data_IF_020259506852
#
_entry.id   IF_020259506852
#
_cell.length_a   1.000
_cell.length_b   1.000
_cell.length_c   1.000
_cell.angle_alpha   90.00
_cell.angle_beta   90.00
_cell.angle_gamma   90.00
#
_symmetry.space_group_name_H-M   'P 1'
#
loop_
_entity.id
_entity.type
_entity.pdbx_description
1 polymer ?
#
# COMPACT_ATOMS: atom_id res chain seq x y z
N UNK A 1 -29.83 30.10 9.09
CA UNK A 1 -27.63 30.07 9.05
C UNK A 1 -27.59 29.43 7.75
N UNK A 2 -28.11 29.53 7.05
CA UNK A 2 -28.17 28.81 5.17
C UNK A 2 -27.31 29.17 4.13
N UNK A 3 -26.24 30.38 5.14
CA UNK A 3 -25.24 31.10 4.03
C UNK A 3 -24.54 30.32 3.93
N UNK A 4 -23.53 29.13 4.56
CA UNK A 4 -22.36 28.79 4.49
C UNK A 4 -22.29 28.06 3.81
N UNK A 5 -23.04 26.76 2.84
CA UNK A 5 -23.05 25.54 2.14
C UNK A 5 -23.14 26.75 0.52
N UNK A 6 -23.28 27.88 0.15
CA UNK A 6 -23.52 28.18 -0.88
C UNK A 6 -21.85 28.52 -1.29
N UNK A 7 -21.59 29.41 -0.31
CA UNK A 7 -20.31 29.95 -0.49
C UNK A 7 -18.87 28.70 -0.64
N UNK A 8 -19.16 27.65 -0.25
CA UNK A 8 -18.12 26.75 -0.56
C UNK A 8 -18.15 26.05 -1.78
N UNK A 9 -19.09 25.93 -2.45
CA UNK A 9 -19.19 25.86 -3.94
C UNK A 9 -18.87 26.38 -4.56
N UNK A 10 -19.39 28.06 -4.45
CA UNK A 10 -18.71 28.98 -5.17
C UNK A 10 -17.18 29.45 -5.44
N UNK A 11 -16.89 29.30 -4.31
CA UNK A 11 -15.17 29.08 -3.95
C UNK A 11 -14.45 28.55 -4.76
N UNK A 12 -15.21 26.84 -4.96
CA UNK A 12 -14.75 25.68 -5.24
C UNK A 12 -14.41 25.91 -7.37
N UNK A 13 -15.62 26.72 -7.81
CA UNK A 13 -15.70 26.45 -8.70
C UNK A 13 -14.92 27.91 -9.41
N UNK A 14 -14.02 28.70 -8.60
CA UNK A 14 -12.84 29.75 -9.15
C UNK A 14 -11.43 29.53 -8.70
N UNK A 15 -11.77 28.71 -7.96
CA UNK A 15 -9.87 28.29 -7.72
C UNK A 15 -10.15 26.58 -8.51
N UNK A 16 -8.88 26.80 -9.51
CA UNK A 16 -8.18 25.76 -10.20
C UNK A 16 -6.91 24.99 -9.21
N UNK A 17 -8.09 24.24 -7.92
CA UNK A 17 -7.66 23.59 -7.00
C UNK A 17 -7.63 21.73 -8.08
N UNK A 18 -6.71 21.48 -8.27
CA UNK A 18 -6.87 20.26 -9.12
C UNK A 18 -7.53 18.93 -8.72
N UNK A 19 -8.76 18.96 -9.10
CA UNK A 19 -9.67 17.89 -9.22
C UNK A 19 -8.65 16.41 -8.26
N UNK A 20 -9.37 16.23 -7.57
CA UNK A 20 -8.04 15.12 -6.55
C UNK A 20 -8.69 13.80 -7.87
N UNK A 21 -7.26 13.75 -8.43
CA UNK A 21 -7.30 12.58 -9.43
C UNK A 21 -8.18 11.66 -9.30
N UNK A 22 -8.77 11.23 -10.41
CA UNK A 22 -9.85 9.93 -9.84
C UNK A 22 -9.16 8.99 -9.73
N UNK A 23 -9.52 8.19 -8.94
CA UNK A 23 -8.73 6.92 -8.45
C UNK A 23 -8.74 5.90 -8.91
N UNK A 24 -8.59 5.48 -10.43
CA UNK A 24 -7.86 5.23 -11.05
C UNK A 24 -6.42 5.97 -11.19
N UNK A 25 -6.36 6.75 -11.47
CA UNK A 25 -5.40 7.83 -11.67
C UNK A 25 -4.15 7.50 -10.81
N UNK A 26 -5.05 7.21 -9.55
CA UNK A 26 -3.81 7.07 -8.43
C UNK A 26 -3.33 5.47 -8.05
N UNK A 27 -3.96 4.60 -9.12
CA UNK A 27 -3.21 3.41 -9.03
C UNK A 27 -2.45 3.33 -10.70
N UNK A 28 -1.63 4.39 -11.12
CA UNK A 28 -1.36 3.99 -12.42
C UNK A 28 0.78 3.98 -11.64
N UNK A 29 0.69 2.32 -12.47
CA UNK A 29 1.92 1.86 -11.91
C UNK A 29 1.62 0.77 -10.54
N UNK A 30 0.50 0.93 -9.86
CA UNK A 30 0.59 -0.67 -8.89
C UNK A 30 0.20 -1.66 -9.50
N UNK A 31 0.50 -2.45 -8.49
CA UNK A 31 0.95 -3.92 -8.89
C UNK A 31 -0.24 -4.66 -8.98
N UNK A 32 -0.70 -5.40 -9.23
CA UNK A 32 -2.01 -6.45 -9.13
C UNK A 32 -1.82 -7.97 -9.04
N UNK A 33 -2.23 -8.16 -7.55
CA UNK A 33 -2.17 -9.29 -6.84
C UNK A 33 -3.08 -10.18 -7.28
N UNK A 34 -4.35 -9.66 -7.09
CA UNK A 34 -5.14 -10.38 -7.11
C UNK A 34 -6.22 -9.30 -8.18
N UNK A 35 -6.61 -9.77 -8.93
CA UNK A 35 -7.52 -9.43 -10.35
C UNK A 35 -8.55 -8.61 -9.57
N UNK A 36 -9.01 -7.13 -10.37
CA UNK A 36 -9.94 -6.57 -9.42
C UNK A 36 -9.76 -6.47 -7.88
N UNK A 37 -9.37 -6.93 -7.34
CA UNK A 37 -9.40 -6.91 -6.08
C UNK A 37 -8.28 -6.69 -5.01
N UNK A 38 -7.30 -6.81 -5.48
CA UNK A 38 -5.87 -6.60 -4.50
C UNK A 38 -4.62 -5.80 -5.46
N UNK A 39 -4.27 -4.85 -5.08
CA UNK A 39 -3.38 -4.10 -5.31
C UNK A 39 -2.61 -3.80 -4.19
N UNK A 40 -1.03 -3.34 -4.80
CA UNK A 40 -0.10 -2.89 -4.00
C UNK A 40 0.32 -1.66 -4.47
N UNK A 41 0.62 -0.38 -4.00
CA UNK A 41 0.44 1.01 -4.68
C UNK A 41 1.85 1.82 -3.40
N UNK A 42 2.37 3.21 -4.42
CA UNK A 42 3.37 3.49 -3.57
C UNK A 42 2.63 5.06 -4.09
N UNK A 43 2.29 5.12 -2.66
CA UNK A 43 1.99 7.17 -3.10
C UNK A 43 2.36 7.95 -2.01
N UNK A 44 2.41 9.11 -2.55
CA UNK A 44 2.81 10.47 -1.65
C UNK A 44 2.24 10.67 -0.55
N UNK A 45 0.59 10.70 -0.58
CA UNK A 45 -0.49 11.21 0.16
C UNK A 45 -1.58 10.09 0.32
N UNK A 46 -1.73 10.23 2.16
CA UNK A 46 -2.98 9.51 2.10
C UNK A 46 -4.31 9.68 1.32
N UNK A 47 -4.52 8.13 1.09
CA UNK A 47 -5.22 8.58 -0.14
C UNK A 47 -6.78 8.31 0.71
N UNK A 48 -7.84 9.48 0.56
CA UNK A 48 -9.65 9.20 1.19
C UNK A 48 -9.67 7.66 0.14
N UNK A 49 -10.38 6.71 0.76
CA UNK A 49 -11.29 5.77 0.34
C UNK A 49 -12.43 6.81 -0.18
N UNK A 50 -12.14 5.98 -1.35
CA UNK A 50 -13.59 6.14 -2.19
C UNK A 50 -15.03 4.96 -2.66
N UNK A 51 -15.70 5.22 -2.74
CA UNK A 51 -17.04 4.02 -3.34
C UNK A 51 -16.29 2.58 -3.70
N UNK A 52 -15.53 2.40 -4.86
CA UNK A 52 -15.19 1.55 -5.36
C UNK A 52 -13.64 1.09 -4.95
N UNK A 53 -13.10 1.97 -4.06
CA UNK A 53 -11.60 1.73 -3.16
C UNK A 53 -11.48 1.98 -1.78
N UNK A 54 -10.87 0.64 -1.48
CA UNK A 54 -10.69 1.08 0.15
C UNK A 54 -8.62 0.84 0.29
N UNK A 55 -8.74 1.80 0.65
CA UNK A 55 -6.93 2.08 0.95
C UNK A 55 -6.89 1.71 2.67
N UNK A 56 -5.64 1.03 2.64
CA UNK A 56 -5.09 1.05 3.87
C UNK A 56 -3.45 1.01 3.84
N UNK A 57 -3.10 1.20 4.52
CA UNK A 57 -1.42 1.35 4.55
C UNK A 57 -0.78 0.40 6.12
N UNK A 58 0.15 0.37 6.27
CA UNK A 58 1.19 -0.05 7.79
C UNK A 58 2.12 0.36 8.19
N UNK A 59 2.78 1.76 7.43
CA UNK A 59 3.86 2.02 7.64
C UNK A 59 4.67 2.80 8.96
N UNK A 60 3.14 2.85 9.65
CA UNK A 60 3.54 3.50 11.09
C UNK A 60 2.92 2.49 11.99
N UNK A 61 2.17 1.57 11.73
CA UNK A 61 1.72 0.31 12.68
C UNK A 61 2.37 -0.74 13.11
N UNK A 62 3.38 -1.40 11.45
CA UNK A 62 4.38 -2.84 12.01
C UNK A 62 5.80 -1.40 11.80
N UNK A 63 6.23 -0.96 12.50
CA UNK A 63 7.16 -0.64 12.14
C UNK A 63 8.42 -1.96 12.71
N UNK A 64 9.75 -1.75 11.73
CA UNK A 64 10.85 -2.71 12.13
C UNK A 64 11.66 -1.92 13.39
N UNK A 65 11.66 -2.42 14.68
CA UNK A 65 13.10 -2.41 15.67
C UNK A 65 14.39 -2.28 15.11
N UNK A 66 15.18 -1.31 14.62
CA UNK A 66 16.25 -1.49 14.29
C UNK A 66 17.54 -1.75 15.57
N UNK A 67 18.75 -2.70 15.37
CA UNK A 67 19.63 -2.07 15.95
C UNK A 67 21.18 -1.28 15.59
N UNK A 68 20.88 -1.20 14.40
CA UNK A 68 22.01 0.04 13.59
C UNK A 68 20.86 0.16 12.26
N UNK A 69 21.95 0.40 11.31
CA UNK A 69 21.61 0.54 9.61
C UNK A 69 20.44 -0.10 9.09
N UNK A 70 20.34 -1.37 9.68
CA UNK A 70 19.24 -2.63 9.59
C UNK A 70 17.74 -1.66 9.24
N UNK A 71 16.98 -1.73 8.65
CA UNK A 71 15.59 -1.85 8.30
C UNK A 71 14.61 -2.56 8.81
N UNK A 72 15.10 -4.21 8.29
CA UNK A 72 14.10 -5.30 7.89
C UNK A 72 14.76 -6.25 7.57
N UNK A 73 14.15 -7.48 6.43
CA UNK A 73 12.77 -7.26 7.03
C UNK A 73 12.03 -7.76 8.14
N UNK A 74 10.95 -7.06 8.21
CA UNK A 74 9.81 -7.42 9.32
C UNK A 74 9.78 -9.03 10.18
N UNK A 75 9.66 -8.93 11.14
CA UNK A 75 9.74 -10.65 11.75
C UNK A 75 8.20 -11.48 11.38
N UNK A 76 8.02 -12.73 11.70
CA UNK A 76 7.41 -13.42 10.87
C UNK A 76 6.17 -13.21 12.13
N UNK A 77 6.26 -12.81 13.38
CA UNK A 77 4.97 -12.65 13.97
C UNK A 77 4.46 -10.38 13.49
N UNK A 78 4.76 -9.84 12.74
CA UNK A 78 4.42 -8.92 11.78
C UNK A 78 4.12 -9.47 10.46
N UNK A 79 4.94 -10.46 9.68
CA UNK A 79 4.11 -11.08 8.98
C UNK A 79 2.69 -11.73 9.20
N UNK A 80 2.33 -12.76 9.90
CA UNK A 80 1.25 -13.04 10.55
C UNK A 80 -0.11 -12.07 10.58
N UNK A 81 0.64 -10.70 11.15
CA UNK A 81 -0.47 -10.03 11.69
C UNK A 81 -0.91 -9.19 10.80
N UNK A 82 0.17 -8.88 9.29
CA UNK A 82 -0.32 -8.26 8.40
C UNK A 82 -1.07 -9.25 7.89
N UNK A 83 -0.78 -10.66 7.51
CA UNK A 83 -1.88 -11.67 6.83
C UNK A 83 -2.98 -11.83 7.41
N UNK A 84 -3.69 -11.73 8.30
CA UNK A 84 -4.40 -11.35 9.14
C UNK A 84 -5.61 -10.44 8.60
N UNK A 85 -4.92 -9.19 9.13
CA UNK A 85 -5.38 -7.98 8.49
C UNK A 85 -5.99 -7.78 6.79
N UNK A 86 -4.90 -8.27 6.32
CA UNK A 86 -5.19 -8.24 4.98
C UNK A 86 -6.19 -9.50 4.55
N UNK A 87 -6.79 -10.86 5.10
CA UNK A 87 -7.65 -11.87 4.87
C UNK A 87 -9.16 -10.93 5.69
N UNK A 88 -8.70 -10.24 6.77
CA UNK A 88 -10.24 -9.40 7.25
C UNK A 88 -10.59 -8.46 6.16
N UNK A 89 -10.10 -7.91 5.74
CA UNK A 89 -10.25 -6.55 4.85
C UNK A 89 -11.08 -7.92 3.66
N UNK A 90 -10.16 -9.00 2.60
CA UNK A 90 -10.61 -9.28 1.62
C UNK A 90 -11.97 -10.10 1.69
N UNK A 91 -12.42 -10.74 3.15
CA UNK A 91 -13.75 -11.23 3.76
C UNK A 91 -14.25 -10.27 4.11
N UNK A 92 -14.45 -9.08 4.14
CA UNK A 92 -15.45 -8.32 5.06
C UNK A 92 -16.72 -8.06 3.80
N UNK A 93 -17.81 -8.11 4.25
CA UNK A 93 -18.95 -7.73 4.03
C UNK A 93 -19.19 -6.51 2.93
N UNK A 94 -18.41 -5.50 3.69
CA UNK A 94 -18.76 -3.99 3.82
C UNK A 94 -17.80 -3.33 1.97
N UNK A 95 -16.79 -4.21 1.95
CA UNK A 95 -15.75 -4.07 1.17
C UNK A 95 -15.83 -5.28 -0.22
N UNK A 96 -16.45 -5.96 0.31
CA UNK A 96 -16.92 -7.45 -1.03
C UNK A 96 -16.74 -6.94 -2.37
N UNK A 97 -17.37 -5.64 -2.55
CA UNK A 97 -17.00 -5.02 -3.97
C UNK A 97 -16.19 -3.85 -4.42
N UNK A 98 -15.47 -3.94 -3.64
CA UNK A 98 -14.51 -2.17 -3.17
C UNK A 98 -12.38 -3.13 -3.54
N UNK A 99 -11.76 -2.43 -4.45
CA UNK A 99 -11.04 -2.75 -5.12
C UNK A 99 -10.02 -2.55 -3.43
N UNK A 100 -9.21 -3.79 -2.89
CA UNK A 100 -8.42 -3.36 -1.55
C UNK A 100 -6.79 -2.81 -2.16
N UNK A 101 -6.70 -1.99 -1.53
CA UNK A 101 -5.23 -1.27 -2.49
C UNK A 101 -4.48 -0.82 -0.91
N UNK A 102 -3.72 -1.91 -0.77
CA UNK A 102 -2.03 -1.76 0.18
C UNK A 102 -1.43 -1.16 -0.45
N UNK A 103 -1.36 0.57 0.37
CA UNK A 103 -0.32 1.45 0.12
C UNK A 103 0.96 1.74 1.09
N UNK A 104 2.04 1.92 0.83
CA UNK A 104 2.93 2.48 1.58
C UNK A 104 3.39 4.11 0.41
N UNK A 105 3.94 4.19 1.98
CA UNK A 105 4.85 5.74 1.61
C UNK A 105 5.87 5.45 0.31
N UNK A 106 6.47 6.95 0.01
CA UNK A 106 8.02 7.05 -0.89
C UNK A 106 9.35 6.71 0.11
N UNK A 107 9.50 6.17 1.16
CA UNK A 107 10.04 6.06 2.01
C UNK A 107 10.51 4.75 1.38
N UNK A 108 12.19 4.46 1.07
CA UNK A 108 12.57 3.59 0.49
C UNK A 108 12.54 1.88 1.39
N UNK A 109 12.68 2.18 2.83
CA UNK A 109 12.93 1.13 3.86
C UNK A 109 11.75 0.69 3.68
N UNK A 110 10.73 1.59 4.24
CA UNK A 110 9.00 1.45 4.47
C UNK A 110 8.67 0.76 2.83
N UNK A 111 9.04 1.04 1.68
CA UNK A 111 8.72 0.23 0.56
C UNK A 111 8.91 -0.87 0.17
N UNK A 112 10.42 -1.51 0.39
CA UNK A 112 10.91 -2.44 0.76
C UNK A 112 10.28 -3.36 1.87
N UNK A 113 10.33 -2.24 3.33
CA UNK A 113 8.84 -4.10 4.02
C UNK A 113 7.84 -4.14 3.97
N UNK A 114 6.71 -3.08 3.07
CA UNK A 114 6.03 -3.17 2.67
C UNK A 114 5.34 -4.25 1.33
N UNK A 115 6.40 -4.23 0.50
CA UNK A 115 6.93 -4.87 -0.34
C UNK A 115 7.12 -6.67 -0.16
N UNK A 116 7.64 -6.54 0.82
CA UNK A 116 8.05 -7.82 1.56
C UNK A 116 6.84 -8.49 2.20
N UNK A 117 6.02 -8.07 2.67
CA UNK A 117 4.73 -8.04 3.67
C UNK A 117 3.72 -8.64 2.43
N UNK A 118 3.52 -7.85 1.49
CA UNK A 118 2.50 -8.55 0.50
C UNK A 118 3.00 -9.69 -0.34
N UNK A 119 4.20 -9.70 -0.96
CA UNK A 119 5.19 -10.66 -1.81
C UNK A 119 4.74 -12.14 -0.33
N UNK A 120 5.08 -11.83 0.55
CA UNK A 120 4.56 -13.03 1.62
C UNK A 120 3.64 -13.68 1.91
N UNK A 121 2.61 -12.68 1.44
CA UNK A 121 1.38 -13.11 1.21
C UNK A 121 0.69 -13.64 0.69
N UNK A 122 1.41 -12.96 -0.92
CA UNK A 122 1.07 -13.76 -1.89
C UNK A 122 1.49 -15.61 -2.34
N UNK A 123 2.93 -15.63 -1.32
CA UNK A 123 3.13 -16.80 -1.46
C UNK A 123 2.68 -17.82 -0.56
N UNK A 124 2.36 -17.79 0.30
CA UNK A 124 1.52 -18.26 2.09
C UNK A 124 0.15 -18.21 1.74
N UNK A 125 -1.16 -17.43 0.82
CA UNK A 125 -2.27 -17.28 0.77
C UNK A 125 -2.32 -17.24 -0.30
N UNK A 126 -1.49 -16.81 -1.38
CA UNK A 126 -2.41 -16.96 -3.05
C UNK A 126 -1.85 -18.07 -3.89
N UNK A 127 -0.69 -18.91 -3.36
CA UNK A 127 -0.08 -19.74 -3.47
C UNK A 127 0.53 -19.80 -4.89
N UNK A 128 1.09 -18.31 -4.95
CA UNK A 128 1.84 -18.46 -5.98
C UNK A 128 3.52 -18.54 -5.56
N UNK A 129 4.39 -18.33 -6.84
CA UNK A 129 5.80 -18.65 -6.58
C UNK A 129 6.36 -17.97 -6.01
N UNK A 130 7.62 -17.64 -5.74
CA UNK A 130 8.58 -16.70 -5.23
C UNK A 130 8.42 -15.98 -6.13
N UNK A 131 8.62 -16.00 -7.37
CA UNK A 131 9.56 -15.50 -8.53
C UNK A 131 8.00 -15.21 -9.56
N UNK A 132 6.89 -15.09 -9.12
CA UNK A 132 5.92 -14.63 -9.89
C UNK A 132 5.34 -13.67 -8.77
N UNK A 133 5.65 -13.84 -7.09
CA UNK A 133 5.51 -12.30 -6.68
C UNK A 133 6.27 -11.59 -6.67
N UNK A 134 7.86 -11.62 -7.29
CA UNK A 134 8.12 -10.91 -7.48
C UNK A 134 8.07 -10.16 -8.72
N UNK A 135 7.86 -10.76 -9.52
CA UNK A 135 7.29 -10.28 -10.94
C UNK A 135 6.40 -9.37 -10.88
N UNK A 136 5.27 -9.58 -9.88
CA UNK A 136 4.08 -8.95 -9.92
C UNK A 136 4.84 -7.68 -9.41
N UNK A 137 5.38 -7.71 -8.14
CA UNK A 137 6.40 -6.32 -7.44
C UNK A 137 6.78 -4.76 -8.23
N UNK A 138 7.48 -5.86 -9.51
CA UNK A 138 8.31 -5.37 -10.79
C UNK A 138 7.49 -5.04 -12.04
N UNK A 139 6.41 -5.01 -11.82
CA UNK A 139 5.58 -5.37 -12.89
C UNK A 139 5.32 -3.64 -12.75
N UNK A 140 4.93 -2.90 -11.42
CA UNK A 140 5.12 -1.34 -11.48
C UNK A 140 5.25 -0.27 -12.06
N UNK A 141 5.33 0.58 -12.19
CA UNK A 141 6.25 1.67 -12.72
C UNK A 141 6.91 2.50 -11.39
N UNK A 142 7.31 1.16 -10.34
CA UNK A 142 8.05 2.22 -9.21
C UNK A 142 9.51 2.28 -9.41
N UNK A 143 9.96 2.71 -8.46
CA UNK A 143 11.55 2.94 -8.36
C UNK A 143 11.81 1.29 -7.59
N UNK A 144 13.09 0.63 -7.93
CA UNK A 144 13.36 -0.72 -7.69
C UNK A 144 13.25 -0.31 -6.23
N UNK A 145 13.25 -1.56 -5.48
CA UNK A 145 13.28 -1.84 -4.27
C UNK A 145 14.56 -1.58 -3.05
N UNK A 146 14.55 -0.95 -2.23
CA UNK A 146 16.23 -1.12 -1.25
C UNK A 146 16.44 -2.78 -0.97
N UNK A 147 17.24 -3.20 -1.41
CA UNK A 147 17.57 -4.44 -0.54
C UNK A 147 17.97 -4.25 0.72
N UNK A 148 17.53 -5.78 1.64
CA UNK A 148 17.96 -5.84 2.99
C UNK A 148 19.38 -5.45 3.17
N UNK A 149 19.77 -4.56 4.45
CA UNK A 149 20.99 -4.79 4.50
C UNK A 149 21.18 -5.89 5.89
N UNK A 150 22.59 -6.93 5.47
CA UNK A 150 23.03 -8.03 6.11
C UNK A 150 24.10 -7.24 6.84
N UNK A 151 24.33 -6.85 8.05
CA UNK A 151 25.62 -6.42 9.17
C UNK A 151 26.69 -8.07 8.80
N UNK A 152 27.20 -7.54 7.70
CA UNK A 152 28.72 -8.43 7.33
C UNK A 152 29.74 -7.60 7.40
N UNK A 153 29.99 -6.95 8.32
CA UNK A 153 31.02 -6.24 9.34
C UNK A 153 31.12 -5.95 10.37
N UNK A 154 31.52 -7.17 11.39
CA UNK A 154 32.07 -7.14 12.30
C UNK A 154 33.76 -7.51 12.15
N UNK A 155 34.08 -6.33 12.31
CA UNK A 155 35.74 -6.30 12.43
C UNK A 155 36.39 -7.75 11.85
#
# INVERSE_FOLDING_TARGET
ETSSRASAHLRALFRMEPSPPLASEQLLGASEFLKDRLYFATLRNRPKSTVNTHYFCTDEEFVYENFYADFGPLNLALVYRFCCKLNKKLKSFSLSRKKIVYYTSFDQRKRANAAFLIGAYAVVYLKKTPEEAYRILLSGSNPPYLPFRYNFNFV
#
